data_IF_201125812293
#
_entry.id   IF_201125812293
#
_cell.length_a   1.000
_cell.length_b   1.000
_cell.length_c   1.000
_cell.angle_alpha   90.00
_cell.angle_beta   90.00
_cell.angle_gamma   90.00
#
_symmetry.space_group_name_H-M   'P 1'
#
loop_
_entity.id
_entity.type
_entity.pdbx_description
1 polymer ?
#
# COMPACT_ATOMS: atom_id res chain seq x y z
N UNK A 1 -25.65 19.65 -6.44
CA UNK A 1 -24.16 18.82 -6.45
C UNK A 1 -24.56 18.21 -5.35
N UNK A 2 -24.44 16.61 -5.89
CA UNK A 2 -23.96 15.57 -5.02
C UNK A 2 -21.97 15.53 -4.47
N UNK A 3 -22.25 15.40 -3.19
CA UNK A 3 -20.63 15.20 -2.78
C UNK A 3 -20.31 14.01 -3.79
N UNK A 4 -18.88 14.07 -3.92
CA UNK A 4 -18.37 13.26 -4.66
C UNK A 4 -18.40 11.68 -3.99
N UNK A 5 -18.21 10.67 -4.57
CA UNK A 5 -18.84 9.24 -4.04
C UNK A 5 -17.26 8.61 -2.97
N UNK A 6 -17.68 8.93 -2.16
CA UNK A 6 -16.25 8.26 -0.69
C UNK A 6 -15.56 6.94 -1.28
N UNK A 7 -14.45 7.27 -2.20
CA UNK A 7 -13.63 6.25 -2.67
C UNK A 7 -13.59 5.00 -1.85
N UNK A 8 -14.29 3.81 -2.37
CA UNK A 8 -14.37 2.32 -1.53
C UNK A 8 -13.10 1.97 -0.78
N UNK A 9 -13.47 1.28 0.63
CA UNK A 9 -12.51 1.15 1.36
C UNK A 9 -12.04 0.20 1.07
N UNK A 10 -10.65 0.32 1.35
CA UNK A 10 -9.50 -0.73 1.00
C UNK A 10 -9.71 -1.87 1.19
N UNK A 11 -9.94 -2.95 0.12
CA UNK A 11 -10.17 -4.57 0.19
C UNK A 11 -9.39 -5.04 1.44
N UNK A 12 -7.97 -4.42 2.16
CA UNK A 12 -7.62 -5.64 2.85
C UNK A 12 -7.07 -4.57 3.83
N UNK A 13 -7.44 -4.21 4.77
CA UNK A 13 -7.05 -3.73 6.22
C UNK A 13 -6.41 -4.03 7.50
N UNK A 14 -5.23 -3.94 7.66
CA UNK A 14 -3.99 -4.14 8.87
C UNK A 14 -4.18 -3.12 9.69
N UNK A 15 -4.97 -3.28 10.75
CA UNK A 15 -4.93 -2.81 12.59
C UNK A 15 -4.12 -2.70 13.45
N UNK A 16 -3.82 -1.98 14.17
CA UNK A 16 -3.36 -2.24 15.72
C UNK A 16 -3.47 -2.92 16.76
N UNK A 17 -3.15 -3.31 17.27
CA UNK A 17 -3.60 -4.54 18.32
C UNK A 17 -4.78 -4.11 19.25
N UNK A 18 -5.29 -3.09 19.30
CA UNK A 18 -6.91 -2.56 19.17
C UNK A 18 -8.25 -2.18 18.73
N UNK A 19 -7.34 -2.51 17.27
CA UNK A 19 -8.58 -2.53 16.09
C UNK A 19 -8.59 -1.13 16.18
N UNK A 20 -8.18 -0.10 16.75
CA UNK A 20 -8.74 1.25 16.31
C UNK A 20 -7.87 2.01 15.46
N UNK A 21 -6.88 1.67 15.22
CA UNK A 21 -5.93 2.85 14.55
C UNK A 21 -5.74 1.57 12.91
N UNK A 22 -5.85 2.01 11.48
CA UNK A 22 -5.16 1.45 10.40
C UNK A 22 -4.09 1.70 10.46
N UNK A 23 -3.00 1.11 10.64
CA UNK A 23 -1.43 0.69 10.06
C UNK A 23 -1.40 0.57 8.55
N UNK A 24 -2.05 0.04 8.18
CA UNK A 24 -1.83 -0.22 6.77
C UNK A 24 -3.21 -0.56 6.03
N UNK A 25 -3.56 -0.05 4.99
CA UNK A 25 -4.66 -0.39 3.88
C UNK A 25 -4.12 -0.75 2.47
N UNK A 26 -4.96 -1.37 2.07
CA UNK A 26 -4.37 -1.75 0.18
C UNK A 26 -5.34 -2.11 -0.61
N UNK A 27 -5.90 -1.92 -2.24
CA UNK A 27 -6.25 -2.89 -2.74
C UNK A 27 -5.40 -4.07 -3.25
N UNK A 28 -5.89 -5.15 -3.13
CA UNK A 28 -5.18 -6.14 -3.93
C UNK A 28 -6.22 -7.13 -5.21
N UNK A 29 -5.79 -7.99 -5.76
CA UNK A 29 -6.50 -8.74 -6.65
C UNK A 29 -6.04 -10.03 -7.27
N UNK A 30 -5.68 -10.26 -5.35
CA UNK A 30 -5.78 -11.65 -5.80
C UNK A 30 -4.21 -12.37 -6.04
N UNK A 31 -3.48 -11.43 -6.17
CA UNK A 31 -2.10 -12.09 -6.53
C UNK A 31 -0.89 -11.85 -5.37
N UNK A 32 -1.26 -10.98 -4.05
CA UNK A 32 -0.37 -11.00 -2.91
C UNK A 32 -0.34 -12.08 -2.11
N UNK A 33 0.40 -13.25 -2.19
CA UNK A 33 0.97 -13.68 -0.98
C UNK A 33 0.83 -13.71 0.53
N UNK A 34 1.33 -14.04 1.26
CA UNK A 34 1.32 -14.27 2.81
C UNK A 34 2.69 -13.75 3.22
N UNK A 35 3.24 -14.54 2.75
CA UNK A 35 5.19 -14.68 2.85
C UNK A 35 5.79 -13.02 2.26
N UNK A 36 5.21 -12.73 1.22
CA UNK A 36 5.57 -11.44 0.42
C UNK A 36 4.63 -10.43 1.22
N UNK A 37 3.42 -10.49 1.99
CA UNK A 37 3.10 -9.44 2.69
C UNK A 37 3.53 -8.60 4.10
N UNK A 38 4.63 -10.36 4.57
CA UNK A 38 5.10 -10.42 5.60
C UNK A 38 6.45 -9.63 5.51
N UNK A 39 7.44 -9.94 4.49
CA UNK A 39 8.23 -9.11 4.08
C UNK A 39 8.01 -7.52 4.03
N UNK A 40 6.87 -7.40 3.57
CA UNK A 40 6.43 -6.15 3.22
C UNK A 40 6.31 -5.39 4.83
N UNK A 41 5.60 -5.56 5.71
CA UNK A 41 5.17 -5.62 7.33
C UNK A 41 6.96 -4.93 7.95
N UNK A 42 7.69 -6.11 7.94
CA UNK A 42 8.91 -6.09 8.38
C UNK A 42 9.48 -4.50 8.08
N UNK A 43 9.49 -4.11 6.73
CA UNK A 43 9.62 -2.77 6.21
C UNK A 43 9.45 -1.40 7.11
N UNK A 44 7.90 -1.75 7.44
CA UNK A 44 7.08 -0.52 7.30
C UNK A 44 7.00 -0.39 9.21
N UNK A 45 6.97 -1.52 10.12
CA UNK A 45 6.50 -1.96 11.53
C UNK A 45 7.75 -1.56 12.24
N UNK A 46 7.46 -0.89 13.05
CA UNK A 46 8.32 -0.85 14.50
C UNK A 46 8.08 -1.47 15.77
N UNK A 47 8.25 -2.64 16.41
CA UNK A 47 7.71 -3.31 16.98
C UNK A 47 9.02 -4.13 18.00
N UNK A 48 9.05 -4.10 19.84
CA UNK A 48 9.47 -4.45 20.27
C UNK A 48 9.87 -5.64 20.76
N UNK A 49 8.39 -6.36 20.20
CA UNK A 49 7.92 -7.95 20.46
C UNK A 49 8.08 -8.47 18.78
N UNK A 50 8.09 -10.57 18.77
CA UNK A 50 8.01 -10.58 17.91
C UNK A 50 6.13 -10.55 17.87
N UNK A 51 5.89 -10.71 16.62
CA UNK A 51 4.40 -10.41 15.91
C UNK A 51 3.80 -11.22 14.96
N UNK A 52 2.59 -11.10 14.85
CA UNK A 52 1.75 -12.23 14.30
C UNK A 52 0.56 -11.41 13.38
N UNK A 53 -0.12 -11.80 12.59
CA UNK A 53 -1.23 -11.50 11.87
C UNK A 53 -2.28 -11.85 11.74
N UNK A 54 -3.46 -11.63 12.59
CA UNK A 54 -4.66 -12.64 12.82
C UNK A 54 -6.12 -12.07 11.76
N UNK A 55 -6.57 -12.60 11.62
CA UNK A 55 -8.06 -12.09 11.31
C UNK A 55 -8.76 -11.43 11.94
N UNK A 56 -9.58 -10.54 11.74
CA UNK A 56 -10.17 -9.86 12.87
C UNK A 56 -11.55 -9.47 12.24
N UNK A 57 -12.48 -9.43 12.75
CA UNK A 57 -13.85 -9.60 12.58
C UNK A 57 -14.24 -7.70 13.10
N UNK A 58 -14.26 -6.88 12.26
CA UNK A 58 -14.70 -5.74 12.82
C UNK A 58 -16.01 -5.18 13.79
N UNK A 59 -17.07 -5.98 12.90
CA UNK A 59 -18.43 -6.05 13.64
C UNK A 59 -18.22 -6.69 14.73
N UNK A 60 -17.78 -7.81 14.92
CA UNK A 60 -17.93 -8.38 16.56
C UNK A 60 -16.62 -7.86 17.07
N UNK A 61 -15.48 -6.92 16.58
CA UNK A 61 -14.53 -6.74 17.47
C UNK A 61 -13.40 -7.97 18.15
N UNK A 62 -14.00 -8.98 17.05
CA UNK A 62 -13.40 -10.50 17.34
C UNK A 62 -11.86 -10.78 16.76
N UNK A 63 -11.04 -11.37 17.18
CA UNK A 63 -9.70 -11.94 16.63
C UNK A 63 -10.30 -13.22 16.13
N UNK A 64 -10.05 -13.41 14.91
CA UNK A 64 -10.14 -14.56 14.04
C UNK A 64 -8.64 -15.49 13.98
N UNK A 65 -8.78 -16.56 13.00
CA UNK A 65 -7.58 -17.28 13.09
C UNK A 65 -6.66 -16.38 12.64
N UNK A 66 -5.08 -17.32 13.10
CA UNK A 66 -3.68 -17.03 12.66
C UNK A 66 -3.56 -17.15 10.82
N UNK A 67 -3.03 -16.01 10.82
CA UNK A 67 -2.60 -15.92 9.44
C UNK A 67 -1.05 -16.17 8.98
N UNK A 68 -0.77 -17.70 8.83
CA UNK A 68 0.97 -17.66 8.86
C UNK A 68 1.62 -17.07 7.67
N UNK A 69 2.70 -16.66 7.87
CA UNK A 69 3.60 -16.47 6.53
C UNK A 69 3.39 -18.02 5.67
N UNK A 70 3.29 -17.54 4.50
CA UNK A 70 2.90 -18.92 3.63
C UNK A 70 2.89 -18.00 2.07
N UNK A 71 2.74 -19.33 0.59
CA UNK A 71 2.06 -19.19 -0.36
C UNK A 71 0.32 -18.85 -0.62
N UNK A 72 -0.24 -18.74 0.29
CA UNK A 72 -1.34 -18.61 -0.05
C UNK A 72 -1.63 -16.71 0.11
N UNK A 73 -3.05 -16.82 -0.97
CA UNK A 73 -3.14 -15.26 -1.28
C UNK A 73 -3.81 -14.55 -0.10
N UNK A 74 -3.12 -13.44 0.18
CA UNK A 74 -4.08 -12.80 1.17
C UNK A 74 -5.53 -12.57 0.57
N UNK A 75 -6.63 -12.47 1.53
CA UNK A 75 -8.19 -12.25 1.32
C UNK A 75 -8.31 -10.83 1.64
N UNK A 76 -9.45 -10.54 0.95
CA UNK A 76 -10.27 -9.10 1.50
C UNK A 76 -10.41 -9.84 2.56
N UNK A 77 -10.21 -8.35 3.27
CA UNK A 77 -10.63 -8.23 5.17
C UNK A 77 -10.17 -7.41 5.61
N UNK A 78 -10.02 -7.52 6.89
CA UNK A 78 -9.78 -7.05 8.30
C UNK A 78 -8.72 -8.13 8.67
N UNK A 79 -7.44 -7.34 9.41
CA UNK A 79 -6.83 -7.81 10.03
C UNK A 79 -6.21 -7.45 11.47
N UNK A 80 -5.36 -8.24 11.93
CA UNK A 80 -5.00 -7.67 13.65
C UNK A 80 -3.23 -7.64 13.64
N UNK A 81 -2.71 -6.78 14.39
CA UNK A 81 -1.24 -6.80 14.68
C UNK A 81 -1.07 -7.13 16.22
N UNK A 82 -0.67 -8.66 16.93
CA UNK A 82 -1.01 -9.11 18.01
C UNK A 82 0.79 -9.27 17.97
N UNK A 83 0.94 -9.86 19.45
CA UNK A 83 2.36 -10.94 19.69
C UNK A 83 2.13 -11.98 18.81
N UNK A 84 3.25 -12.99 18.38
CA UNK A 84 2.95 -14.56 18.36
C UNK A 84 2.32 -15.43 19.08
N UNK A 85 2.04 -15.22 20.77
CA UNK A 85 1.24 -15.23 21.66
C UNK A 85 -0.23 -15.19 21.55
N UNK A 86 -0.49 -13.74 20.26
CA UNK A 86 -1.70 -13.46 20.27
C UNK A 86 -2.70 -11.98 21.33
N UNK A 87 -1.17 -11.42 22.13
CA UNK A 87 -1.25 -10.07 22.99
C UNK A 87 -1.54 -9.22 22.56
N UNK A 88 -1.90 -8.08 23.03
CA UNK A 88 -1.72 -6.56 22.28
C UNK A 88 -0.25 -6.30 22.57
N UNK A 89 -0.21 -5.98 21.32
CA UNK A 89 1.33 -5.23 21.09
C UNK A 89 1.48 -3.37 20.52
N UNK A 90 2.31 -2.81 21.45
CA UNK A 90 3.15 -1.49 20.69
C UNK A 90 3.33 -1.60 19.30
N UNK A 91 2.65 -1.30 18.42
CA UNK A 91 3.01 -0.83 17.14
C UNK A 91 3.67 0.59 16.68
N UNK A 92 5.04 0.91 16.39
CA UNK A 92 5.09 2.32 15.66
C UNK A 92 5.86 1.71 13.74
N UNK A 93 5.37 2.91 13.30
CA UNK A 93 5.49 3.16 11.59
C UNK A 93 7.00 3.54 11.67
N UNK A 94 7.88 3.24 10.85
CA UNK A 94 9.03 3.43 10.17
C UNK A 94 8.65 5.03 9.83
N UNK A 95 9.89 5.94 10.77
CA UNK A 95 9.43 7.31 10.22
C UNK A 95 10.28 7.99 9.23
N UNK A 96 10.34 6.58 8.22
CA UNK A 96 10.96 7.60 6.55
C UNK A 96 10.01 7.35 6.24
N UNK A 97 9.61 9.05 5.48
CA UNK A 97 8.83 9.79 5.41
C UNK A 97 8.73 8.92 3.41
N UNK A 98 8.03 8.10 3.43
CA UNK A 98 8.20 7.44 2.33
C UNK A 98 8.55 8.64 0.63
N UNK A 99 9.46 8.79 0.39
CA UNK A 99 9.96 9.85 -0.26
C UNK A 99 8.66 10.34 -0.99
N UNK A 100 8.20 11.27 -0.96
CA UNK A 100 6.51 11.63 -1.62
C UNK A 100 7.16 11.89 -3.36
N UNK A 101 6.43 10.76 -4.21
CA UNK A 101 6.84 10.58 -5.39
C UNK A 101 6.42 11.92 -6.14
N UNK A 102 7.04 12.85 -6.54
CA UNK A 102 6.74 13.50 -6.99
C UNK A 102 5.44 13.40 -8.21
N UNK A 103 4.21 14.20 -8.08
CA UNK A 103 3.81 13.91 -9.28
C UNK A 103 3.91 14.50 -10.51
N UNK A 104 3.66 13.83 -11.58
CA UNK A 104 4.51 13.82 -12.67
C UNK A 104 3.12 15.62 -13.24
N UNK A 105 4.02 16.92 -12.79
CA UNK A 105 3.43 17.60 -12.91
C UNK A 105 3.12 17.91 -14.43
N UNK A 106 1.55 18.27 -14.83
CA UNK A 106 0.94 18.64 -15.97
C UNK A 106 1.83 19.17 -16.73
N UNK A 107 2.49 20.14 -16.72
CA UNK A 107 3.43 20.88 -17.89
C UNK A 107 4.84 20.10 -18.00
N UNK A 108 5.20 18.31 -17.89
CA UNK A 108 6.35 17.94 -18.06
C UNK A 108 5.77 17.40 -19.74
N UNK A 109 6.83 17.88 -20.15
CA UNK A 109 6.81 17.28 -21.79
C UNK A 109 6.66 16.04 -21.90
N UNK A 110 6.28 15.40 -22.84
CA UNK A 110 5.39 13.88 -22.72
C UNK A 110 7.01 13.22 -22.80
N UNK A 111 7.72 13.34 -24.21
CA UNK A 111 9.56 12.90 -24.08
C UNK A 111 10.12 12.70 -22.89
N UNK A 112 10.52 13.81 -21.74
CA UNK A 112 10.77 13.61 -21.10
C UNK A 112 10.50 12.57 -19.94
N UNK A 113 8.97 12.94 -19.80
CA UNK A 113 8.69 11.51 -18.97
C UNK A 113 9.27 10.49 -19.42
N UNK A 114 8.41 10.03 -20.01
CA UNK A 114 9.06 8.62 -21.23
C UNK A 114 10.67 8.51 -20.81
N UNK A 115 11.30 9.28 -20.81
CA UNK A 115 12.70 9.25 -20.57
C UNK A 115 12.95 8.78 -19.24
N UNK A 116 12.62 9.50 -18.35
CA UNK A 116 12.67 9.33 -17.04
C UNK A 116 11.95 8.09 -16.39
N UNK A 117 10.99 7.70 -17.05
CA UNK A 117 10.05 6.26 -16.77
C UNK A 117 10.83 5.48 -17.05
N UNK A 118 11.21 4.82 -18.22
CA UNK A 118 12.38 4.00 -18.90
C UNK A 118 13.67 3.81 -18.47
N UNK A 119 14.33 5.16 -18.06
CA UNK A 119 15.83 5.20 -17.26
C UNK A 119 15.26 4.64 -15.70
N UNK A 120 14.66 4.75 -15.14
CA UNK A 120 14.02 4.51 -13.69
C UNK A 120 13.63 2.77 -14.10
N UNK A 121 12.70 2.48 -14.82
CA UNK A 121 12.00 0.76 -14.74
C UNK A 121 13.01 -0.06 -15.70
N UNK A 122 13.53 0.11 -16.63
CA UNK A 122 14.43 -0.50 -17.62
C UNK A 122 13.66 -1.43 -18.37
N UNK A 123 12.46 -2.04 -17.57
CA UNK A 123 12.03 -3.27 -18.19
C UNK A 123 10.15 -3.59 -17.74
N UNK A 124 9.58 -4.21 -18.04
CA UNK A 124 8.24 -4.47 -17.50
C UNK A 124 7.96 -4.71 -16.01
N UNK A 125 7.51 -4.11 -14.88
CA UNK A 125 7.54 -4.15 -13.68
C UNK A 125 6.70 -5.21 -13.03
N UNK A 126 5.61 -5.83 -14.40
CA UNK A 126 5.18 -7.12 -13.74
C UNK A 126 5.14 -7.98 -14.58
N UNK A 127 5.59 -8.44 -15.79
CA UNK A 127 6.24 -9.61 -16.62
C UNK A 127 7.65 -9.41 -16.63
N UNK A 128 8.72 -8.64 -15.65
CA UNK A 128 9.94 -8.34 -15.80
C UNK A 128 10.40 -8.27 -17.36
N UNK A 129 9.70 -8.11 -17.88
CA UNK A 129 10.32 -8.15 -20.01
C UNK A 129 10.83 -7.23 -20.09
N UNK A 130 12.73 -7.39 -20.17
CA UNK A 130 13.46 -6.16 -20.44
C UNK A 130 12.97 -6.03 -22.27
N UNK A 131 13.26 -4.72 -22.42
CA UNK A 131 13.42 -4.61 -24.01
C UNK A 131 14.62 -3.28 -24.13
N UNK A 132 14.61 -3.50 -25.25
CA UNK A 132 15.85 -2.54 -25.81
C UNK A 132 14.97 -1.51 -26.40
N UNK A 133 13.91 -1.77 -26.75
CA UNK A 133 12.99 -0.64 -28.11
C UNK A 133 12.32 -0.06 -27.17
N UNK A 134 11.43 -0.46 -25.94
CA UNK A 134 10.31 -0.16 -25.35
C UNK A 134 9.03 0.33 -26.19
N UNK A 135 8.99 -0.42 -27.33
CA UNK A 135 7.69 -0.37 -28.07
C UNK A 135 6.74 -1.21 -28.03
N UNK A 136 7.10 -2.15 -26.98
CA UNK A 136 5.99 -2.52 -26.38
C UNK A 136 5.71 -2.39 -24.99
N UNK A 137 6.39 -1.64 -24.73
CA UNK A 137 6.05 -0.92 -22.98
C UNK A 137 5.52 0.79 -23.10
N UNK A 138 4.65 0.90 -21.95
CA UNK A 138 4.11 1.83 -22.49
C UNK A 138 4.51 2.74 -20.79
N UNK A 139 5.01 3.68 -20.65
CA UNK A 139 5.05 4.62 -19.38
C UNK A 139 4.29 4.92 -18.66
N UNK A 140 3.43 4.35 -17.82
CA UNK A 140 2.29 4.44 -16.54
C UNK A 140 2.50 5.71 -15.81
N UNK A 141 1.35 6.66 -15.62
CA UNK A 141 1.58 7.49 -14.41
C UNK A 141 0.75 7.23 -13.33
N UNK A 142 1.66 6.81 -12.33
CA UNK A 142 0.76 6.07 -10.86
C UNK A 142 -0.09 7.09 -10.20
N UNK A 143 0.16 8.36 -10.43
CA UNK A 143 -1.27 8.81 -10.21
C UNK A 143 -1.75 9.48 -11.39
N UNK A 144 -3.19 8.63 -11.97
CA UNK A 144 -3.84 9.76 -12.95
C UNK A 144 -3.93 10.68 -12.81
N UNK A 145 -3.32 11.60 -14.03
CA UNK A 145 -3.67 12.85 -14.20
C UNK A 145 -5.08 13.74 -13.64
N UNK A 146 -6.17 12.98 -13.98
CA UNK A 146 -7.06 13.43 -13.60
C UNK A 146 -7.51 13.55 -11.93
N UNK A 147 -6.92 13.26 -11.22
CA UNK A 147 -6.48 13.13 -9.61
C UNK A 147 -5.23 14.10 -9.79
N UNK A 148 -4.73 14.92 -10.20
CA UNK A 148 -3.47 15.30 -9.98
C UNK A 148 -3.75 16.63 -8.92
N UNK A 149 -4.96 16.93 -8.89
CA UNK A 149 -5.55 18.30 -7.94
C UNK A 149 -5.75 17.45 -6.30
N UNK A 150 -6.70 16.41 -6.30
CA UNK A 150 -6.36 15.70 -5.21
C UNK A 150 -5.31 15.45 -4.66
N UNK A 151 -4.26 14.70 -5.54
CA UNK A 151 -3.02 14.42 -5.08
C UNK A 151 -2.35 15.31 -3.94
N UNK A 152 -2.17 16.42 -4.58
CA UNK A 152 -1.64 17.84 -4.67
C UNK A 152 -1.80 17.89 -3.14
N UNK A 153 -3.53 18.08 -2.58
CA UNK A 153 -4.22 18.34 -1.76
C UNK A 153 -3.60 17.39 -0.63
N UNK A 154 -4.15 16.46 -1.07
CA UNK A 154 -3.36 14.83 0.35
C UNK A 154 -2.61 15.28 0.71
N UNK A 155 -1.41 15.87 -0.38
CA UNK A 155 0.13 16.15 0.55
C UNK A 155 -0.12 17.10 1.46
N UNK A 156 -0.89 18.15 1.46
CA UNK A 156 -0.81 19.64 2.31
C UNK A 156 -0.27 18.97 3.94
N UNK A 157 0.07 19.67 4.93
CA UNK A 157 0.56 19.24 5.67
C UNK A 157 -0.27 19.27 7.34
N UNK A 158 -1.79 19.34 6.35
CA UNK A 158 -2.86 19.60 7.15
C UNK A 158 -3.49 18.09 7.38
N UNK A 159 -3.50 17.20 6.43
CA UNK A 159 -3.97 16.08 5.72
C UNK A 159 -3.49 14.39 5.79
N UNK A 160 -2.23 14.76 6.30
CA UNK A 160 -0.55 13.47 6.77
C UNK A 160 -1.42 12.38 7.28
N UNK A 161 -2.25 12.20 7.99
CA UNK A 161 -3.09 11.11 8.64
C UNK A 161 -3.36 9.79 7.98
N UNK A 162 -2.98 9.48 6.58
CA UNK A 162 -3.22 8.75 6.13
C UNK A 162 -2.02 8.38 4.82
N UNK A 163 -1.26 7.19 4.80
CA UNK A 163 -0.24 6.83 4.09
C UNK A 163 -1.05 6.82 2.42
N UNK A 164 -0.78 7.04 1.66
CA UNK A 164 -2.03 6.73 0.25
C UNK A 164 -0.94 5.83 -0.32
N UNK A 165 -1.00 4.26 0.05
CA UNK A 165 -0.24 3.48 -0.90
C UNK A 165 -1.12 2.67 -1.80
N UNK A 166 -1.26 2.65 -3.07
CA UNK A 166 -1.39 1.38 -3.98
C UNK A 166 -0.22 0.93 -4.29
N UNK A 167 -0.87 -0.22 -2.99
CA UNK A 167 0.17 -1.91 -3.82
C UNK A 167 0.26 -2.45 -5.46
N UNK A 168 1.25 -2.52 -6.13
CA UNK A 168 1.16 -3.55 -6.79
C UNK A 168 0.56 -4.59 -7.61
#
# INVERSE_FOLDING_TARGET
>A
MNPPPRLERRNVQLLDSEGAVILLGFWQYGTLQWDEFYRYLIVFLVTSTAWSVFKYNLAQQQRGPLCPSGPQIVQPGCYVLLSDTGDPIRVGLVPTLPRPRNPTISNTCPSHYRARGRARDGKCLITELETQTYSRLKVAHIFPRAHDQEVTQARSPTLQTYPLWAAR
#
